data_IF_818040748451
#
_entry.id   IF_818040748451
#
_cell.length_a   1.000
_cell.length_b   1.000
_cell.length_c   1.000
_cell.angle_alpha   90.00
_cell.angle_beta   90.00
_cell.angle_gamma   90.00
#
_symmetry.space_group_name_H-M   'P 1'
#
loop_
_entity.id
_entity.type
_entity.pdbx_description
1 polymer ?
#
# COMPACT_ATOMS: atom_id res chain seq x y z
N UNK A 1 36.34 0.53 -10.87
CA UNK A 1 35.12 1.21 -9.88
C UNK A 1 33.13 0.27 -10.20
N UNK A 2 33.12 -0.25 -9.76
CA UNK A 2 31.68 -1.24 -9.89
C UNK A 2 30.94 -0.20 -10.16
N UNK A 3 30.41 -0.01 -11.58
CA UNK A 3 29.42 1.05 -11.78
C UNK A 3 28.17 0.88 -10.84
N UNK A 4 27.43 1.37 -10.38
CA UNK A 4 26.22 0.98 -10.01
C UNK A 4 25.22 0.47 -10.64
N UNK A 5 24.47 -0.34 -10.51
CA UNK A 5 23.46 -1.26 -10.79
C UNK A 5 22.11 -0.51 -11.55
N UNK A 6 21.96 0.45 -11.56
CA UNK A 6 20.99 1.34 -11.87
C UNK A 6 21.64 2.99 -12.21
N UNK A 7 22.72 2.57 -12.74
CA UNK A 7 23.27 3.71 -13.21
C UNK A 7 22.95 4.01 -14.58
N UNK A 8 22.59 5.21 -14.74
CA UNK A 8 21.94 6.04 -16.24
C UNK A 8 20.87 5.69 -16.44
N UNK A 9 20.02 5.05 -15.49
CA UNK A 9 18.31 4.48 -15.38
C UNK A 9 17.61 5.83 -14.77
N UNK A 10 16.39 5.90 -15.34
CA UNK A 10 15.46 6.84 -14.51
C UNK A 10 14.10 6.09 -14.26
N UNK A 11 13.61 6.38 -13.06
CA UNK A 11 12.88 5.73 -12.67
C UNK A 11 11.65 6.58 -12.40
N UNK A 12 10.60 6.24 -12.73
CA UNK A 12 9.34 7.22 -12.40
C UNK A 12 8.53 6.44 -10.85
N UNK A 13 8.33 7.09 -9.85
CA UNK A 13 7.59 6.44 -8.85
C UNK A 13 6.10 6.95 -8.61
N UNK A 14 5.13 5.66 -8.68
CA UNK A 14 3.55 6.44 -8.46
C UNK A 14 2.97 6.72 -7.38
N UNK A 15 3.81 6.34 -6.07
CA UNK A 15 3.89 6.17 -4.55
C UNK A 15 2.74 8.06 -4.22
N UNK A 16 2.00 8.22 -3.69
CA UNK A 16 2.03 8.66 -2.34
C UNK A 16 3.40 9.82 -1.87
N UNK A 17 3.54 10.84 -1.97
CA UNK A 17 4.41 11.69 -1.43
C UNK A 17 5.04 10.93 -0.27
N UNK A 18 4.21 11.43 0.50
CA UNK A 18 4.72 11.17 2.05
C UNK A 18 4.78 9.35 2.22
N UNK A 19 5.24 8.98 1.32
CA UNK A 19 5.56 7.52 1.17
C UNK A 19 6.38 7.20 0.30
N UNK A 20 6.78 8.15 -0.54
CA UNK A 20 7.75 7.69 -1.91
C UNK A 20 9.25 7.65 -1.48
N UNK A 21 9.89 8.18 -0.32
CA UNK A 21 11.25 8.85 0.07
C UNK A 21 11.56 7.73 0.26
N UNK A 22 11.59 6.56 1.26
CA UNK A 22 12.21 5.61 1.49
C UNK A 22 12.30 4.69 0.17
N UNK A 23 11.50 4.28 -0.85
CA UNK A 23 12.10 3.96 -2.09
C UNK A 23 12.59 4.71 -3.13
N UNK A 24 12.88 5.98 -2.94
CA UNK A 24 13.47 6.50 -4.00
C UNK A 24 14.72 6.63 -3.41
N UNK A 25 15.20 6.86 -1.74
CA UNK A 25 16.42 6.65 -1.41
C UNK A 25 17.40 5.31 -1.79
N UNK A 26 16.41 4.19 -2.13
CA UNK A 26 16.86 3.09 -2.03
C UNK A 26 17.20 2.91 -4.06
N UNK A 27 16.48 3.38 -4.85
CA UNK A 27 16.17 3.71 -6.01
C UNK A 27 17.89 4.72 -6.29
N UNK A 28 18.24 5.35 -5.41
CA UNK A 28 18.89 6.55 -5.91
C UNK A 28 20.54 5.84 -5.50
N UNK A 29 20.48 4.93 -4.05
CA UNK A 29 21.49 4.53 -3.66
C UNK A 29 21.83 3.30 -4.46
N UNK A 30 20.90 2.48 -6.05
CA UNK A 30 21.54 2.08 -6.59
C UNK A 30 22.01 2.11 -7.70
N UNK A 31 21.75 3.60 -7.71
CA UNK A 31 22.37 4.39 -8.87
C UNK A 31 21.63 4.96 -9.91
N UNK A 32 20.34 5.09 -9.47
CA UNK A 32 19.29 5.60 -10.31
C UNK A 32 18.83 7.36 -10.40
N UNK A 33 18.35 7.35 -11.79
CA UNK A 33 17.58 8.97 -11.71
C UNK A 33 16.35 8.37 -11.12
N UNK A 34 15.94 9.57 -10.43
CA UNK A 34 14.44 9.27 -9.81
C UNK A 34 13.39 10.48 -10.08
N UNK A 35 12.11 10.12 -10.80
CA UNK A 35 11.31 11.55 -10.39
C UNK A 35 9.80 10.72 -9.67
N UNK A 36 9.36 11.87 -8.72
CA UNK A 36 8.34 11.55 -8.48
C UNK A 36 7.07 11.98 -8.89
N UNK A 37 5.99 11.27 -9.38
CA UNK A 37 4.82 11.57 -9.61
C UNK A 37 3.55 10.73 -8.68
N UNK A 38 3.14 11.57 -7.21
CA UNK A 38 2.29 10.40 -7.08
C UNK A 38 0.85 10.67 -7.70
N UNK A 39 0.43 9.21 -8.05
CA UNK A 39 -0.74 9.12 -9.03
C UNK A 39 -2.09 9.55 -8.02
N UNK A 40 -1.77 8.85 -6.82
CA UNK A 40 -2.81 8.92 -5.70
C UNK A 40 -2.65 10.20 -4.60
N UNK A 41 -3.50 10.35 -3.98
CA UNK A 41 -3.17 11.50 -2.41
C UNK A 41 -4.29 10.57 -1.66
N UNK A 42 -3.58 10.48 -0.42
CA UNK A 42 -4.56 10.18 0.98
C UNK A 42 -5.05 11.33 1.45
N UNK A 43 -6.76 11.50 1.23
CA UNK A 43 -7.08 12.26 1.76
C UNK A 43 -7.97 12.08 3.24
N UNK A 44 -8.56 13.07 4.40
CA UNK A 44 -9.70 12.54 5.24
C UNK A 44 -11.08 11.94 4.80
N UNK A 45 -11.36 11.11 5.34
CA UNK A 45 -12.72 10.16 4.46
C UNK A 45 -13.70 11.09 4.63
N UNK A 46 -14.87 10.52 4.22
CA UNK A 46 -16.21 11.55 4.05
C UNK A 46 -16.47 12.06 5.20
N UNK A 47 -16.49 11.20 6.43
CA UNK A 47 -17.14 11.59 8.00
C UNK A 47 -15.75 11.52 8.58
N UNK A 48 -14.38 12.34 8.92
CA UNK A 48 -13.70 12.29 9.96
C UNK A 48 -13.65 11.45 11.24
N UNK A 49 -15.00 12.28 11.86
CA UNK A 49 -15.13 11.79 13.21
C UNK A 49 -15.58 10.38 13.50
N UNK A 50 -15.74 9.61 12.74
CA UNK A 50 -16.26 8.10 12.71
C UNK A 50 -14.70 7.52 13.71
N UNK A 51 -14.06 7.60 13.20
CA UNK A 51 -12.24 7.33 13.76
C UNK A 51 -12.43 7.68 15.08
N UNK A 52 -12.25 9.14 15.26
CA UNK A 52 -12.29 9.81 16.81
C UNK A 52 -13.03 8.98 17.57
N UNK A 53 -14.71 8.78 17.22
CA UNK A 53 -15.38 8.22 17.95
C UNK A 53 -15.43 6.92 18.70
N UNK A 54 -14.79 6.33 17.39
CA UNK A 54 -14.36 5.04 17.87
C UNK A 54 -12.79 4.83 19.01
N UNK A 55 -11.87 5.73 18.34
CA UNK A 55 -10.86 6.12 19.06
C UNK A 55 -11.09 6.22 20.66
N UNK A 56 -12.23 6.92 21.14
CA UNK A 56 -12.65 6.96 22.26
C UNK A 56 -12.96 6.06 23.12
N UNK A 57 -13.28 4.94 22.32
CA UNK A 57 -13.93 3.54 23.16
C UNK A 57 -13.44 2.18 22.42
N UNK A 58 -12.19 2.41 22.76
CA UNK A 58 -11.35 1.84 22.21
C UNK A 58 -11.14 -0.05 23.22
N UNK A 59 -11.18 0.01 24.29
CA UNK A 59 -11.36 -0.87 25.35
C UNK A 59 -13.04 -1.09 25.76
N UNK A 60 -13.40 -0.72 24.54
CA UNK A 60 -15.31 -1.78 24.43
C UNK A 60 -14.70 -2.51 23.49
N UNK A 61 -14.01 -2.41 22.28
CA UNK A 61 -13.67 -3.63 21.55
C UNK A 61 -12.39 -4.94 22.12
N UNK A 62 -13.25 -6.31 21.64
CA UNK A 62 -12.29 -7.70 22.00
C UNK A 62 -11.42 -7.27 20.79
N UNK A 63 -11.95 -6.83 19.64
CA UNK A 63 -10.53 -6.65 18.42
C UNK A 63 -10.67 -4.80 17.63
N UNK A 64 -9.15 -4.87 17.89
CA UNK A 64 -8.80 -3.99 16.61
C UNK A 64 -8.51 -4.59 15.55
N UNK A 65 -8.65 -4.08 14.52
CA UNK A 65 -8.30 -5.03 13.10
C UNK A 65 -7.65 -3.62 12.09
N UNK A 66 -6.38 -3.72 11.88
CA UNK A 66 -5.31 -2.93 11.01
C UNK A 66 -5.33 -3.13 9.66
N UNK A 67 -5.72 -2.37 8.88
CA UNK A 67 -5.57 -2.67 7.46
C UNK A 67 -4.23 -2.31 6.55
N UNK A 68 -3.41 -1.38 7.17
CA UNK A 68 -2.97 -0.66 6.83
C UNK A 68 -1.55 0.46 7.88
N UNK A 69 -0.60 0.52 7.18
CA UNK A 69 0.49 1.20 7.64
C UNK A 69 -0.40 3.22 8.14
N UNK A 70 -1.07 3.49 7.21
CA UNK A 70 -1.75 4.71 7.29
C UNK A 70 -2.77 5.23 7.60
N UNK A 71 -3.75 3.29 8.37
CA UNK A 71 -4.63 3.32 9.29
C UNK A 71 -3.94 3.45 10.49
N UNK A 72 -2.69 2.55 10.87
CA UNK A 72 -1.70 2.57 12.06
C UNK A 72 -2.00 4.18 12.35
N UNK A 73 -0.99 4.88 11.52
CA UNK A 73 -1.28 6.98 11.87
C UNK A 73 -2.08 7.18 11.92
N UNK A 74 -3.45 6.67 11.31
CA UNK A 74 -4.47 7.73 11.84
C UNK A 74 -5.11 7.11 12.85
N UNK A 75 -5.18 6.16 13.15
CA UNK A 75 -5.71 5.21 14.89
C UNK A 75 -4.85 6.01 15.97
N UNK A 76 -3.62 6.23 15.82
CA UNK A 76 -2.62 6.65 17.15
C UNK A 76 -2.77 8.08 17.29
N UNK A 77 -2.90 8.59 15.84
CA UNK A 77 -3.50 10.32 16.08
C UNK A 77 -4.51 10.32 16.77
N UNK A 78 -5.79 9.67 16.64
CA UNK A 78 -7.23 9.64 17.15
C UNK A 78 -7.27 9.13 18.49
N UNK A 79 -6.28 8.16 18.78
CA UNK A 79 -6.29 7.26 20.04
C UNK A 79 -5.17 8.50 20.88
N UNK A 80 -4.73 9.42 20.63
CA UNK A 80 -3.85 10.37 21.39
C UNK A 80 -4.94 11.39 21.68
N UNK A 81 -5.35 12.03 20.67
CA UNK A 81 -6.27 12.69 20.92
C UNK A 81 -7.44 12.74 21.84
N UNK A 82 -8.13 11.29 22.00
CA UNK A 82 -8.87 10.63 22.58
C UNK A 82 -8.47 10.44 24.60
N UNK A 83 -6.91 10.33 24.61
CA UNK A 83 -6.31 10.10 25.91
C UNK A 83 -6.60 8.59 25.97
N UNK A 84 -6.55 7.48 24.68
CA UNK A 84 -6.76 6.21 24.43
C UNK A 84 -5.81 5.11 23.70
N UNK A 85 -4.49 5.90 24.19
CA UNK A 85 -3.31 5.24 24.03
C UNK A 85 -2.89 4.17 24.39
N UNK A 86 -3.36 4.25 25.97
CA UNK A 86 -2.76 2.71 26.82
C UNK A 86 -3.84 1.38 26.51
N UNK A 87 -5.21 1.81 25.96
CA UNK A 87 -6.78 1.12 25.28
C UNK A 87 -5.58 0.82 23.96
N UNK A 88 -5.26 0.86 23.24
CA UNK A 88 -4.84 1.00 22.25
C UNK A 88 -3.43 -0.21 22.34
N UNK A 89 -2.89 0.01 23.17
CA UNK A 89 -1.61 -0.31 23.73
C UNK A 89 -1.72 -2.04 24.31
N UNK A 90 -2.83 -1.46 24.96
CA UNK A 90 -3.12 -3.37 25.99
C UNK A 90 -4.28 -3.82 25.17
N UNK A 91 -5.22 -3.58 24.29
CA UNK A 91 -5.97 -4.26 23.25
C UNK A 91 -5.51 -5.54 22.24
N UNK A 92 -6.14 -6.52 22.29
CA UNK A 92 -6.29 -7.45 21.12
C UNK A 92 -6.19 -6.90 19.82
N UNK A 93 -4.80 -6.30 19.10
CA UNK A 93 -4.91 -6.10 17.26
C UNK A 93 -4.89 -7.26 16.71
N UNK A 94 -5.12 -6.49 15.57
CA UNK A 94 -4.62 -7.73 14.15
C UNK A 94 -4.41 -6.73 13.26
N UNK A 95 -3.74 -7.22 12.29
CA UNK A 95 -2.92 -6.42 10.72
C UNK A 95 -2.98 -7.44 10.10
N UNK A 96 -3.69 -6.82 8.91
CA UNK A 96 -3.51 -7.80 7.83
C UNK A 96 -2.29 -8.38 7.34
N UNK A 97 -0.84 -7.79 7.41
CA UNK A 97 0.72 -8.33 7.32
C UNK A 97 1.54 -7.48 7.71
N UNK A 98 2.82 -7.82 7.83
CA UNK A 98 4.04 -7.86 8.87
C UNK A 98 4.39 -6.23 8.81
N UNK A 99 4.48 -5.25 7.95
CA UNK A 99 4.61 -3.52 7.58
C UNK A 99 3.46 -3.26 8.70
N UNK A 100 1.64 -3.84 8.91
CA UNK A 100 1.13 -3.05 9.36
C UNK A 100 1.00 -3.65 11.12
N UNK A 101 1.68 -4.16 11.53
CA UNK A 101 1.86 -5.05 12.61
C UNK A 101 3.35 -4.42 13.53
N UNK A 102 4.15 -4.15 12.18
CA UNK A 102 5.90 -3.52 12.56
C UNK A 102 5.32 -1.93 12.86
N UNK A 103 4.36 -1.67 12.52
CA UNK A 103 3.94 0.21 12.84
C UNK A 103 3.56 0.22 13.89
N UNK A 104 2.29 -0.96 14.09
CA UNK A 104 1.64 -1.45 15.80
C UNK A 104 2.85 -1.61 16.97
N UNK A 105 3.90 -2.03 16.50
CA UNK A 105 4.45 -2.29 17.85
C UNK A 105 5.04 -0.93 17.93
N UNK A 106 5.72 -0.28 17.31
CA UNK A 106 6.76 1.30 17.11
C UNK A 106 5.88 1.55 17.96
N UNK A 107 4.09 1.48 18.35
CA UNK A 107 3.33 2.48 19.38
C UNK A 107 3.28 1.74 20.56
N UNK A 108 4.40 0.72 20.91
CA UNK A 108 3.85 -0.03 22.32
C UNK A 108 3.34 -1.43 21.97
N UNK A 109 2.22 -1.71 21.40
CA UNK A 109 1.92 -3.16 20.70
C UNK A 109 2.32 -3.99 21.08
N UNK A 110 2.44 -5.11 22.14
CA UNK A 110 3.32 -5.84 22.54
C UNK A 110 3.07 -7.03 21.56
N UNK A 111 1.73 -7.86 21.32
CA UNK A 111 1.51 -8.94 20.51
C UNK A 111 0.29 -7.97 19.24
N UNK A 112 0.30 -8.51 17.82
CA UNK A 112 -0.46 -8.26 16.87
C UNK A 112 -0.67 -9.58 16.48
N UNK A 113 -1.82 -9.87 15.78
CA UNK A 113 -2.20 -11.00 15.60
C UNK A 113 -2.10 -10.76 14.06
N UNK A 114 -1.03 -11.60 12.92
CA UNK A 114 -0.90 -11.35 11.53
C UNK A 114 -1.27 -12.55 10.84
N UNK A 115 -1.88 -12.88 10.01
CA UNK A 115 -1.92 -14.11 9.05
C UNK A 115 -1.05 -14.23 8.27
N UNK A 116 -0.75 -15.63 8.20
CA UNK A 116 0.11 -16.25 7.11
C UNK A 116 0.02 -16.14 5.91
N UNK A 117 -1.06 -16.10 5.30
CA UNK A 117 -1.27 -15.14 3.55
C UNK A 117 -1.88 -14.22 4.28
N UNK A 118 -1.09 -12.73 3.68
CA UNK A 118 -1.42 -11.17 4.00
C UNK A 118 -2.39 -10.75 3.25
N UNK A 119 -3.68 -11.51 3.64
CA UNK A 119 -4.56 -10.95 2.86
C UNK A 119 -6.37 -10.88 3.85
N UNK A 120 -7.15 -10.57 3.64
CA UNK A 120 -8.38 -10.09 4.67
C UNK A 120 -9.04 -11.06 5.00
N UNK A 121 -9.26 -12.29 4.05
CA UNK A 121 -9.78 -13.89 4.13
C UNK A 121 -9.15 -14.50 4.75
N UNK A 122 -7.78 -14.79 5.29
CA UNK A 122 -6.82 -15.26 5.81
C UNK A 122 -6.74 -14.66 7.17
N UNK A 123 -6.61 -13.16 7.46
CA UNK A 123 -6.86 -12.32 8.63
C UNK A 123 -8.26 -12.57 9.43
N UNK A 124 -9.81 -13.00 9.29
CA UNK A 124 -10.77 -13.27 9.12
C UNK A 124 -10.75 -14.49 9.94
N UNK A 125 -10.44 -15.05 9.64
CA UNK A 125 -10.30 -17.11 9.86
C UNK A 125 -9.38 -17.13 11.12
N UNK A 126 -7.76 -16.44 11.05
CA UNK A 126 -7.34 -16.43 12.58
C UNK A 126 -8.18 -15.59 13.62
N UNK A 127 -8.75 -14.39 13.21
CA UNK A 127 -9.50 -13.88 14.25
C UNK A 127 -11.01 -14.82 14.79
N UNK A 128 -11.41 -15.36 13.82
CA UNK A 128 -12.75 -16.16 14.03
C UNK A 128 -12.10 -17.47 15.32
N UNK A 129 -10.52 -17.94 14.63
CA UNK A 129 -9.95 -19.16 15.50
C UNK A 129 -9.46 -18.67 16.69
N UNK A 130 -8.90 -17.40 17.22
CA UNK A 130 -8.46 -16.90 18.02
C UNK A 130 -9.76 -16.08 19.26
N UNK A 131 -10.83 -15.97 18.39
CA UNK A 131 -12.01 -15.55 19.27
C UNK A 131 -13.13 -17.09 20.21
N UNK A 132 -13.02 -17.98 19.10
CA UNK A 132 -13.64 -19.37 19.27
C UNK A 132 -15.12 -18.69 18.76
N UNK A 133 -15.98 -20.10 18.29
CA UNK A 133 -17.05 -19.83 17.62
C UNK A 133 -17.77 -19.25 18.71
N UNK A 134 -18.30 -19.99 20.31
CA UNK A 134 -18.70 -19.29 21.03
C UNK A 134 -19.00 -18.04 21.54
N UNK A 135 -18.11 -17.42 21.26
CA UNK A 135 -17.47 -15.76 21.78
C UNK A 135 -17.72 -14.84 20.57
N UNK A 136 -17.75 -15.38 19.32
CA UNK A 136 -17.84 -14.72 18.06
C UNK A 136 -18.85 -13.63 18.12
N UNK A 137 -20.03 -14.45 18.28
CA UNK A 137 -21.52 -13.44 18.50
C UNK A 137 -21.86 -12.43 19.39
N UNK A 138 -20.83 -12.29 20.48
CA UNK A 138 -21.05 -10.96 21.43
C UNK A 138 -19.86 -10.53 21.00
N UNK A 139 -18.77 -10.99 20.54
CA UNK A 139 -17.53 -9.80 20.38
C UNK A 139 -17.66 -8.42 19.28
N UNK A 140 -16.93 -7.80 19.63
CA UNK A 140 -17.28 -6.53 18.86
C UNK A 140 -15.58 -6.25 18.20
N UNK A 141 -15.86 -5.56 17.19
CA UNK A 141 -14.80 -5.90 16.36
C UNK A 141 -14.33 -3.96 15.71
N UNK A 142 -13.49 -3.51 15.98
CA UNK A 142 -13.13 -2.16 15.30
C UNK A 142 -12.27 -2.51 13.83
N UNK A 143 -12.73 -2.34 12.97
CA UNK A 143 -12.33 -2.32 11.52
C UNK A 143 -11.52 -0.99 11.13
N UNK A 144 -10.17 -0.86 11.16
CA UNK A 144 -9.25 0.42 11.05
C UNK A 144 -9.23 0.23 9.48
N UNK A 145 -9.50 1.08 8.48
CA UNK A 145 -9.37 0.58 6.95
C UNK A 145 -9.27 2.07 6.07
N UNK A 146 -8.96 2.17 4.78
CA UNK A 146 -9.64 3.06 4.23
C UNK A 146 -10.96 2.98 3.72
N UNK A 147 -11.12 4.24 3.61
CA UNK A 147 -13.04 4.29 3.13
C UNK A 147 -13.33 2.99 2.22
N UNK A 148 -12.77 2.97 0.82
CA UNK A 148 -13.09 2.11 -0.20
C UNK A 148 -12.21 0.87 0.21
N UNK A 149 -12.21 0.26 1.08
CA UNK A 149 -11.42 -0.75 1.44
C UNK A 149 -12.45 -2.00 0.49
N UNK A 150 -11.63 -3.02 0.55
CA UNK A 150 -12.86 -4.45 -0.29
C UNK A 150 -13.12 -5.01 0.80
N UNK A 151 -14.59 -5.01 0.57
CA UNK A 151 -15.53 -5.37 2.13
C UNK A 151 -14.82 -7.14 2.30
N UNK A 152 -14.70 -8.15 1.62
CA UNK A 152 -14.57 -9.15 2.15
C UNK A 152 -13.97 -9.52 3.67
N UNK A 153 -13.38 -9.00 4.40
CA UNK A 153 -12.68 -9.00 5.79
C UNK A 153 -14.05 -8.78 6.71
N UNK A 154 -14.57 -7.59 6.38
CA UNK A 154 -15.85 -7.12 7.33
C UNK A 154 -17.11 -8.38 6.83
N UNK A 155 -17.31 -8.61 5.41
CA UNK A 155 -18.09 -9.60 5.06
C UNK A 155 -17.58 -11.03 5.96
N UNK A 156 -16.56 -11.60 6.33
CA UNK A 156 -16.00 -12.62 6.80
C UNK A 156 -16.80 -12.86 8.16
N UNK A 157 -16.32 -11.44 8.97
CA UNK A 157 -16.39 -11.17 10.15
C UNK A 157 -18.08 -11.38 10.78
N UNK A 158 -18.86 -10.89 9.97
CA UNK A 158 -20.19 -10.42 10.17
C UNK A 158 -21.08 -11.81 9.94
N UNK A 159 -20.63 -12.32 8.72
CA UNK A 159 -20.78 -13.27 8.12
C UNK A 159 -20.75 -14.91 9.33
N UNK A 160 -19.40 -14.61 10.10
CA UNK A 160 -19.22 -15.68 11.40
C UNK A 160 -19.86 -15.13 12.55
N UNK A 161 -20.63 -14.41 12.66
CA UNK A 161 -21.60 -13.55 13.87
C UNK A 161 -21.13 -12.64 14.55
N UNK A 162 -19.68 -11.99 13.83
CA UNK A 162 -19.50 -11.02 14.98
C UNK A 162 -19.55 -9.20 14.90
N UNK A 163 -19.98 -8.50 16.23
CA UNK A 163 -19.94 -7.69 15.64
C UNK A 163 -19.43 -6.40 14.89
N UNK A 164 -19.21 -5.91 13.64
CA UNK A 164 -18.10 -5.34 13.31
C UNK A 164 -18.29 -3.56 13.07
N UNK A 165 -17.91 -2.73 13.74
CA UNK A 165 -17.51 -1.78 13.29
C UNK A 165 -16.88 -1.09 12.87
N UNK A 166 -17.13 -0.63 11.39
CA UNK A 166 -16.16 -0.06 10.41
C UNK A 166 -15.78 1.77 10.76
N UNK A 167 -14.36 1.61 10.95
CA UNK A 167 -13.76 3.34 10.80
C UNK A 167 -12.81 3.49 9.76
N UNK A 168 -13.50 4.79 8.94
CA UNK A 168 -12.75 4.61 8.11
C UNK A 168 -11.68 5.73 8.35
N UNK A 169 -10.29 5.36 8.21
CA UNK A 169 -8.74 6.31 8.57
C UNK A 169 -8.73 7.13 7.16
N UNK A 170 -8.88 7.10 6.48
CA UNK A 170 -8.75 8.05 4.96
C UNK A 170 -9.37 7.03 4.17
N UNK A 171 -9.15 8.31 2.82
CA UNK A 171 -9.63 7.73 1.69
C UNK A 171 -8.87 8.11 0.87
N UNK A 172 -8.33 7.37 -0.72
CA UNK A 172 -7.75 7.60 -1.71
C UNK A 172 -8.37 8.08 -2.76
N UNK A 173 -7.60 9.36 -3.42
CA UNK A 173 -7.96 9.77 -4.40
C UNK A 173 -7.41 10.06 -5.26
N UNK A 174 -7.58 10.11 -6.61
CA UNK A 174 -7.00 10.55 -7.72
C UNK A 174 -6.39 11.86 -7.73
N UNK A 175 -4.44 11.81 -7.82
CA UNK A 175 -3.97 13.27 -7.80
C UNK A 175 -3.90 13.55 -9.22
N UNK A 176 -5.12 14.56 -9.53
CA UNK A 176 -4.56 15.56 -11.16
C UNK A 176 -3.75 16.08 -11.16
N UNK A 177 -3.30 16.74 -10.00
CA UNK A 177 -2.16 17.85 -10.20
C UNK A 177 -0.79 17.30 -11.31
N UNK A 178 -0.91 15.84 -10.65
CA UNK A 178 -0.16 15.35 -11.30
C UNK A 178 0.19 15.29 -13.67
N UNK A 179 -1.06 15.40 -13.68
CA UNK A 179 -1.50 14.98 -15.47
C UNK A 179 -0.28 15.84 -16.12
N UNK A 180 -0.34 16.82 -15.61
CA UNK A 180 0.56 17.70 -16.61
C UNK A 180 2.23 16.58 -16.92
N UNK A 181 2.60 17.03 -15.68
CA UNK A 181 4.46 16.22 -15.39
C UNK A 181 3.97 14.63 -16.29
N UNK A 182 3.03 13.72 -15.86
CA UNK A 182 3.07 12.65 -16.42
C UNK A 182 3.38 12.39 -17.86
N UNK A 183 1.88 13.34 -18.65
CA UNK A 183 1.97 13.42 -19.86
C UNK A 183 3.44 13.87 -20.46
N UNK A 184 4.30 14.76 -20.08
CA UNK A 184 4.94 15.07 -20.24
C UNK A 184 6.78 14.16 -20.39
N UNK A 185 6.48 13.28 -18.98
CA UNK A 185 7.45 12.11 -18.84
C UNK A 185 7.06 11.42 -19.98
N UNK A 186 5.78 11.03 -20.54
CA UNK A 186 5.44 9.84 -21.17
C UNK A 186 5.78 10.48 -22.56
N UNK A 187 5.29 11.57 -22.84
CA UNK A 187 5.35 12.11 -24.41
C UNK A 187 6.81 12.23 -24.42
N UNK A 188 7.72 12.79 -24.18
CA UNK A 188 9.22 12.72 -24.13
C UNK A 188 10.28 11.23 -23.85
N UNK A 189 9.55 10.80 -23.38
CA UNK A 189 10.25 9.55 -23.31
C UNK A 189 11.64 9.84 -22.54
N UNK A 190 11.02 10.08 -21.12
CA UNK A 190 11.71 10.37 -20.62
C UNK A 190 12.32 9.68 -18.98
N UNK A 191 11.31 8.32 -19.37
CA UNK A 191 11.55 6.86 -18.15
C UNK A 191 12.23 5.77 -18.72
N UNK A 192 13.07 5.21 -18.42
CA UNK A 192 13.15 3.62 -18.35
C UNK A 192 12.25 3.22 -17.76
N UNK A 193 11.91 3.23 -16.38
CA UNK A 193 11.26 2.59 -15.29
C UNK A 193 10.22 3.37 -15.04
N UNK A 194 8.98 2.66 -14.90
CA UNK A 194 7.37 2.75 -14.37
C UNK A 194 6.91 1.95 -13.30
N UNK A 195 7.45 2.58 -11.92
CA UNK A 195 7.19 1.86 -10.49
C UNK A 195 5.62 1.85 -10.39
N UNK A 196 5.19 0.37 -9.64
CA UNK A 196 3.60 0.57 -9.00
C UNK A 196 3.93 -0.21 -7.90
N UNK A 197 3.69 0.03 -6.61
CA UNK A 197 3.28 -0.57 -5.55
C UNK A 197 2.43 -0.73 -4.98
N UNK A 198 1.25 -0.26 -5.90
CA UNK A 198 -0.76 -0.22 -5.21
C UNK A 198 -1.33 -0.52 -6.31
N UNK A 199 -2.01 -1.40 -6.58
CA UNK A 199 -3.24 -1.08 -7.07
C UNK A 199 -3.80 0.13 -7.81
N UNK A 200 -4.39 0.61 -6.54
CA UNK A 200 -4.78 2.11 -6.37
C UNK A 200 -3.88 2.88 -7.35
N UNK A 201 -2.71 3.02 -7.74
CA UNK A 201 -2.23 3.88 -7.51
C UNK A 201 -1.78 3.74 -9.23
N UNK A 202 -1.81 2.42 -9.93
CA UNK A 202 -1.83 1.66 -11.15
C UNK A 202 -3.26 2.28 -12.17
N UNK A 203 -4.18 2.03 -11.14
CA UNK A 203 -5.78 2.43 -11.93
C UNK A 203 -5.92 4.38 -11.89
N UNK A 204 -5.30 4.92 -11.02
CA UNK A 204 -5.00 6.08 -11.01
C UNK A 204 -4.33 6.58 -12.54
N UNK A 205 -2.97 6.22 -12.39
CA UNK A 205 -2.41 6.17 -13.63
C UNK A 205 -2.92 6.23 -14.86
N UNK A 206 -3.54 5.22 -14.93
CA UNK A 206 -4.64 4.86 -16.07
C UNK A 206 -5.67 5.73 -16.52
N UNK A 207 -6.44 6.28 -15.63
CA UNK A 207 -6.81 7.58 -15.61
C UNK A 207 -6.57 8.97 -15.74
N UNK A 208 -5.37 9.32 -15.19
CA UNK A 208 -4.73 10.52 -15.59
C UNK A 208 -3.77 10.35 -17.00
N UNK A 209 -3.44 9.26 -17.48
CA UNK A 209 -3.13 9.28 -18.78
C UNK A 209 -3.08 7.86 -20.06
N UNK A 210 -3.84 7.44 -19.49
CA UNK A 210 -4.61 6.26 -20.27
C UNK A 210 -3.29 5.28 -19.92
N UNK A 211 -3.47 4.11 -20.65
CA UNK A 211 -2.31 2.77 -21.05
C UNK A 211 -1.52 2.97 -21.60
N UNK A 212 -0.69 4.29 -21.66
CA UNK A 212 0.79 4.62 -22.12
C UNK A 212 1.79 4.95 -21.40
N UNK A 213 3.06 4.28 -21.61
CA UNK A 213 4.35 4.29 -20.97
C UNK A 213 5.60 4.93 -21.31
N UNK A 214 5.37 5.44 -22.89
CA UNK A 214 6.21 6.60 -23.79
C UNK A 214 7.79 5.51 -23.68
N UNK A 215 7.55 4.30 -23.94
CA UNK A 215 8.54 3.25 -24.67
C UNK A 215 8.98 2.58 -23.00
N UNK A 216 8.62 3.54 -21.45
CA UNK A 216 8.93 2.94 -20.75
C UNK A 216 9.02 1.41 -20.01
N UNK A 217 9.74 0.65 -19.13
CA UNK A 217 9.17 -0.81 -18.98
C UNK A 217 8.26 -0.35 -17.66
N UNK A 218 7.44 -1.72 -17.39
CA UNK A 218 6.56 -1.72 -16.28
C UNK A 218 7.01 -2.38 -14.64
N UNK A 219 7.12 -2.12 -13.81
CA UNK A 219 7.56 -2.52 -12.69
C UNK A 219 6.34 -3.04 -10.96
N UNK A 220 6.15 -3.88 -10.75
CA UNK A 220 5.31 -4.12 -10.10
C UNK A 220 5.59 -4.45 -8.96
N UNK A 221 4.90 -4.13 -7.96
CA UNK A 221 5.80 -4.44 -6.29
C UNK A 221 4.91 -6.32 -5.66
N UNK A 222 4.03 -6.48 -6.81
CA UNK A 222 3.43 -7.65 -6.37
C UNK A 222 2.19 -8.23 -7.66
N UNK A 223 1.88 -9.75 -7.59
CA UNK A 223 0.86 -10.24 -8.91
C UNK A 223 -0.60 -9.79 -8.53
N UNK A 224 -0.62 -9.08 -7.36
CA UNK A 224 -2.12 -8.64 -7.31
C UNK A 224 -1.65 -6.82 -7.86
N UNK A 225 -0.74 -5.92 -8.24
CA UNK A 225 -0.85 -4.87 -8.86
C UNK A 225 -0.57 -5.32 -10.04
N UNK A 226 0.33 -6.31 -10.77
CA UNK A 226 0.47 -6.87 -11.86
C UNK A 226 -0.55 -7.02 -12.82
N UNK A 227 -1.40 -8.33 -12.24
CA UNK A 227 -2.74 -8.53 -12.65
C UNK A 227 -3.87 -7.25 -12.88
N UNK A 228 -3.79 -6.21 -12.34
CA UNK A 228 -4.30 -5.10 -12.18
C UNK A 228 -3.76 -3.83 -13.33
N UNK A 229 -2.47 -3.95 -13.78
CA UNK A 229 -1.87 -2.94 -14.65
C UNK A 229 -2.41 -3.71 -16.04
N UNK A 230 -2.10 -5.17 -16.31
CA UNK A 230 -2.40 -6.25 -17.65
C UNK A 230 -3.46 -5.97 -17.70
N UNK A 231 -5.10 -5.92 -16.67
CA UNK A 231 -6.24 -5.46 -16.81
C UNK A 231 -6.73 -4.49 -17.48
N UNK A 232 -5.95 -3.17 -17.79
CA UNK A 232 -5.29 -2.07 -18.45
C UNK A 232 -5.16 -2.18 -19.30
N UNK A 233 -4.38 -3.12 -19.87
CA UNK A 233 -3.08 -3.42 -21.14
C UNK A 233 -2.30 -2.82 -20.84
N UNK A 234 -1.73 -2.48 -19.66
CA UNK A 234 -0.30 -2.02 -19.37
C UNK A 234 0.68 -3.36 -19.28
N UNK A 235 1.65 -3.61 -19.95
CA UNK A 235 2.63 -4.67 -20.09
C UNK A 235 3.25 -4.26 -18.91
N UNK A 236 3.19 -5.62 -18.54
CA UNK A 236 3.99 -5.97 -16.79
C UNK A 236 5.47 -6.53 -17.31
N UNK A 237 6.68 -6.08 -16.94
CA UNK A 237 7.98 -6.23 -17.25
C UNK A 237 8.63 -7.19 -16.07
N UNK A 238 8.62 -6.75 -15.02
CA UNK A 238 9.11 -7.37 -13.61
C UNK A 238 7.58 -6.96 -12.41
N UNK A 239 7.91 -8.51 -11.80
CA UNK A 239 6.99 -8.28 -10.72
C UNK A 239 8.06 -8.81 -9.49
N UNK A 240 8.24 -8.26 -8.64
CA UNK A 240 8.96 -8.48 -7.55
C UNK A 240 8.94 -9.37 -6.87
N UNK A 241 9.65 -10.42 -6.01
CA UNK A 241 9.83 -11.45 -5.75
C UNK A 241 9.48 -11.33 -4.11
N UNK A 242 9.83 -10.87 -3.69
CA UNK A 242 9.51 -10.29 -2.24
C UNK A 242 8.44 -8.90 -2.02
N UNK A 243 7.77 -8.62 -1.89
CA UNK A 243 6.26 -7.62 -2.03
C UNK A 243 6.97 -6.86 -0.84
N UNK A 244 7.88 -6.26 -1.43
CA UNK A 244 8.32 -5.24 -0.57
C UNK A 244 9.04 -4.16 -1.41
N UNK A 245 9.45 -2.70 -0.71
CA UNK A 245 10.05 -1.53 -1.79
C UNK A 245 11.64 -2.49 -1.74
N UNK A 246 12.73 -3.08 -1.06
CA UNK A 246 13.88 -3.75 -1.65
C UNK A 246 13.35 -4.26 -2.51
N UNK A 247 12.84 -5.34 -2.53
CA UNK A 247 12.41 -6.57 -3.51
C UNK A 247 12.34 -5.89 -4.81
N UNK A 248 11.75 -5.00 -5.08
CA UNK A 248 11.16 -4.04 -6.08
C UNK A 248 12.32 -3.54 -6.77
N UNK A 249 13.35 -2.30 -5.92
CA UNK A 249 14.74 -2.51 -6.32
C UNK A 249 15.56 -3.66 -6.84
N UNK A 250 15.50 -4.69 -6.25
CA UNK A 250 16.23 -5.97 -6.57
C UNK A 250 15.79 -6.28 -7.73
N UNK A 251 14.50 -6.61 -8.13
CA UNK A 251 13.64 -7.14 -9.60
C UNK A 251 14.28 -6.09 -10.53
N UNK A 252 14.20 -4.96 -10.44
CA UNK A 252 14.58 -3.86 -11.23
C UNK A 252 16.50 -3.98 -11.98
N UNK A 253 17.23 -4.00 -11.09
CA UNK A 253 18.61 -4.63 -10.96
C UNK A 253 18.79 -5.86 -11.53
N UNK A 254 18.23 -6.76 -10.69
CA UNK A 254 18.34 -7.98 -11.91
C UNK A 254 17.58 -7.95 -13.59
N UNK A 255 16.78 -7.11 -13.78
CA UNK A 255 16.24 -7.07 -15.22
C UNK A 255 17.19 -5.96 -15.88
N UNK A 256 17.97 -4.78 -15.20
CA UNK A 256 19.09 -4.28 -15.63
C UNK A 256 20.26 -4.67 -16.06
N UNK A 257 20.82 -5.72 -15.55
CA UNK A 257 21.42 -6.68 -15.68
C UNK A 257 21.51 -7.85 -16.73
N UNK A 258 20.58 -8.28 -17.02
CA UNK A 258 20.18 -8.84 -18.43
C UNK A 258 20.78 -8.38 -20.13
N UNK A 259 21.94 -8.65 -20.16
CA UNK A 259 22.20 -8.22 -21.59
C UNK A 259 21.05 -8.35 -22.81
N UNK A 260 20.85 -7.20 -23.32
CA UNK A 260 19.95 -7.52 -25.03
C UNK A 260 18.63 -6.53 -24.58
N UNK A 261 18.37 -6.26 -23.56
CA UNK A 261 16.72 -5.13 -23.52
C UNK A 261 16.98 -3.78 -23.37
N UNK A 262 18.23 -2.87 -23.61
CA UNK A 262 18.15 -1.78 -23.02
C UNK A 262 18.61 -1.11 -24.83
N UNK A 263 19.05 -1.74 -26.13
CA UNK A 263 19.18 -1.18 -27.16
C UNK A 263 18.37 -1.05 -28.39
N UNK A 264 16.87 -0.82 -28.09
CA UNK A 264 15.72 -0.67 -28.42
C UNK A 264 15.04 0.36 -28.13
N UNK A 265 15.88 1.28 -27.77
CA UNK A 265 14.99 3.02 -27.24
C UNK A 265 15.57 4.21 -27.21
N UNK A 266 16.87 4.27 -28.05
CA UNK A 266 17.60 5.72 -28.41
C UNK A 266 18.37 5.55 -29.94
N UNK A 267 17.54 5.20 -30.62
CA UNK A 267 17.29 5.30 -32.22
C UNK A 267 16.94 6.21 -32.53
N UNK A 268 16.57 7.70 -32.34
CA UNK A 268 15.96 8.88 -33.10
C UNK A 268 16.76 9.80 -32.88
N UNK A 269 17.45 9.82 -33.66
CA UNK A 269 18.09 11.57 -34.29
C UNK A 269 17.42 12.54 -34.97
#
# INVERSE_FOLDING_TARGET
MTSSPLAGQHVLVTRPAGQAEGFRTLLEAAGATVTTAPTIRLVPPSDPGVLGRAAARLDEYDWIVVTSVNAVRRLAAAAAEADSMCALATGRLAAVGPATADALRALGVADCLVPPAYRGEALAAEIVAATGAERLSDARILLVQAERARPVLRERLVGAGAGVDVAPAYAVEVNRDVRGALREFIELGLGDWLTFTASSAARAFVQLVGAQTGGALVAAISPVTAATLSGFGLPVHVVAATHSMPGLVDALVASAARPGRLAATHDHA
#
